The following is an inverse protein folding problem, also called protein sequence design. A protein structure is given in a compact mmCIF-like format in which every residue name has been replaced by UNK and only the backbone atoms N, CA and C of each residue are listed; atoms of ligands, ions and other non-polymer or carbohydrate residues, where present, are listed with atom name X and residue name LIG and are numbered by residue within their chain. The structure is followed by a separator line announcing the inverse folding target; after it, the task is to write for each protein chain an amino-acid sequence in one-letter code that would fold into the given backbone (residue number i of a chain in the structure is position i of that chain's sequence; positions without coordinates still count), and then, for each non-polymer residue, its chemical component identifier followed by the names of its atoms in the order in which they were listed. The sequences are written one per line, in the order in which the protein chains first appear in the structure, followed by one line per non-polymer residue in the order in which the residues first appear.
data_IF_214654890721
#
_entry.id   IF_214654890721
#
_cell.length_a   1.000
_cell.length_b   1.000
_cell.length_c   1.000
_cell.angle_alpha   90.00
_cell.angle_beta   90.00
_cell.angle_gamma   90.00
#
_symmetry.space_group_name_H-M   'P 1'
#
loop_
_entity.id
_entity.type
_entity.pdbx_description
1 polymer ?
#
# COMPACT_ATOMS: atom_id res chain seq x y z
N UNK A 1 -4.37 -1.39 -24.60
CA UNK A 1 -3.10 -2.43 -23.76
C UNK A 1 -3.51 -1.24 -22.53
N UNK A 2 -2.87 -0.47 -23.11
CA UNK A 2 -2.93 0.91 -21.70
C UNK A 2 -4.03 1.03 -21.50
N UNK A 3 -4.82 1.31 -21.32
CA UNK A 3 -6.28 1.94 -20.86
C UNK A 3 -6.95 0.30 -20.04
N UNK A 4 -6.70 -0.84 -20.70
CA UNK A 4 -6.93 -2.16 -19.95
C UNK A 4 -6.12 -1.82 -18.48
N UNK A 5 -4.82 -1.70 -18.49
CA UNK A 5 -3.86 -1.66 -17.72
C UNK A 5 -4.46 -0.63 -16.99
N UNK A 6 -4.68 0.72 -16.96
CA UNK A 6 -5.13 1.82 -16.18
C UNK A 6 -6.24 1.26 -15.22
N UNK A 7 -7.32 0.30 -16.09
CA UNK A 7 -8.90 0.02 -15.43
C UNK A 7 -8.02 -1.19 -14.19
N UNK A 8 -7.47 -2.13 -14.81
CA UNK A 8 -7.01 -3.31 -13.33
C UNK A 8 -6.18 -2.91 -12.72
N UNK A 9 -5.24 -1.46 -12.63
CA UNK A 9 -4.53 -0.68 -11.50
C UNK A 9 -5.72 0.08 -10.63
N UNK A 10 -6.44 0.83 -11.08
CA UNK A 10 -7.75 1.80 -10.56
C UNK A 10 -8.74 0.51 -9.91
N UNK A 11 -8.74 -0.46 -10.34
CA UNK A 11 -9.68 -1.89 -9.72
C UNK A 11 -8.95 -2.25 -8.39
N UNK A 12 -7.74 -2.31 -8.53
CA UNK A 12 -7.05 -3.21 -7.98
C UNK A 12 -6.71 -2.22 -6.83
N UNK A 13 -6.60 -0.64 -7.04
CA UNK A 13 -6.21 0.13 -5.96
C UNK A 13 -7.49 0.22 -4.57
N UNK A 14 -8.57 0.82 -5.45
CA UNK A 14 -9.82 0.69 -5.15
C UNK A 14 -10.87 -0.32 -4.05
N UNK A 15 -10.69 -1.66 -5.07
CA UNK A 15 -11.44 -2.44 -4.47
C UNK A 15 -10.51 -3.49 -3.18
N UNK A 16 -9.27 -3.49 -3.55
CA UNK A 16 -8.15 -4.37 -3.00
C UNK A 16 -7.44 -3.95 -1.76
N UNK A 17 -6.56 -2.52 -2.79
CA UNK A 17 -5.30 -2.44 -1.54
C UNK A 17 -5.74 -1.29 -0.69
N UNK A 18 -6.31 -0.48 -1.10
CA UNK A 18 -6.64 0.60 -0.29
C UNK A 18 -7.98 -0.48 1.20
N UNK A 19 -8.96 -0.97 0.61
CA UNK A 19 -9.22 -1.83 1.90
C UNK A 19 -8.83 -2.30 2.56
N UNK A 20 -7.53 -3.06 2.18
CA UNK A 20 -6.77 -4.18 2.89
C UNK A 20 -5.71 -2.73 4.76
N UNK A 21 -5.64 -1.90 3.48
CA UNK A 21 -4.62 -0.50 4.00
C UNK A 21 -5.58 -0.28 5.22
N UNK A 22 -6.68 0.33 5.26
CA UNK A 22 -7.89 0.72 5.73
C UNK A 22 -7.92 -0.46 7.38
N UNK A 23 -8.17 -1.58 6.79
CA UNK A 23 -8.06 -2.67 7.99
C UNK A 23 -6.96 -2.25 8.41
N UNK A 24 -5.58 -1.93 8.36
CA UNK A 24 -4.60 -3.00 9.05
C UNK A 24 -4.15 -1.46 9.72
N UNK A 25 -4.29 0.09 9.60
CA UNK A 25 -4.42 1.10 9.81
C UNK A 25 -5.45 1.27 10.82
N UNK A 26 -7.32 0.77 10.97
CA UNK A 26 -7.67 1.11 12.37
C UNK A 26 -7.07 -0.18 12.96
N UNK A 27 -6.95 -1.64 12.57
CA UNK A 27 -6.67 -2.29 13.94
C UNK A 27 -5.00 -1.91 15.03
N UNK A 28 -4.46 -1.03 13.94
CA UNK A 28 -3.45 -0.20 14.77
C UNK A 28 -3.78 0.60 15.79
N UNK A 29 -5.15 1.32 15.22
CA UNK A 29 -5.83 2.18 15.97
C UNK A 29 -6.29 1.78 16.62
N UNK A 30 -7.03 0.67 16.82
CA UNK A 30 -7.82 -0.07 17.99
C UNK A 30 -6.04 -0.36 18.85
N UNK A 31 -5.00 -0.96 18.76
CA UNK A 31 -4.29 -1.08 19.62
C UNK A 31 -3.37 0.43 20.63
N UNK A 32 -3.45 1.51 19.56
CA UNK A 32 -3.23 2.39 19.84
C UNK A 32 -4.37 3.04 21.06
N UNK A 33 -5.29 2.45 21.01
CA UNK A 33 -6.56 3.14 21.86
C UNK A 33 -6.41 2.01 23.22
N UNK A 34 -6.39 0.47 22.96
CA UNK A 34 -6.03 -0.26 23.77
C UNK A 34 -4.81 -0.32 25.12
N UNK A 35 -4.00 0.23 24.44
CA UNK A 35 -2.94 0.06 24.90
C UNK A 35 -2.17 1.40 25.48
N UNK A 36 -3.35 2.90 25.47
CA UNK A 36 -3.01 4.24 25.40
C UNK A 36 -1.62 4.50 26.73
N UNK A 37 -1.97 3.59 27.45
CA UNK A 37 -1.90 4.05 29.14
C UNK A 37 -0.75 3.19 30.11
N UNK A 38 -0.65 1.79 28.78
CA UNK A 38 0.59 1.24 28.98
C UNK A 38 2.04 1.26 29.34
N UNK A 39 2.80 1.97 30.48
CA UNK A 39 3.91 2.37 30.30
C UNK A 39 4.62 1.52 29.30
N UNK A 40 5.64 2.03 28.73
CA UNK A 40 6.77 0.93 28.21
C UNK A 40 8.36 1.49 28.31
N UNK A 41 9.20 0.64 28.72
CA UNK A 41 10.45 1.30 28.60
C UNK A 41 10.94 1.07 27.09
N UNK A 42 11.22 2.23 26.94
CA UNK A 42 11.54 2.58 25.38
C UNK A 42 12.88 2.19 25.28
N UNK A 43 13.45 1.90 24.45
CA UNK A 43 14.82 1.26 23.47
C UNK A 43 15.45 2.11 22.39
N UNK A 44 16.38 3.20 23.05
CA UNK A 44 16.81 3.98 21.60
C UNK A 44 18.35 3.20 21.47
N UNK A 45 18.79 2.76 20.30
CA UNK A 45 19.89 2.04 20.02
C UNK A 45 20.31 0.46 20.81
N UNK A 46 18.35 0.12 21.21
CA UNK A 46 18.81 -1.65 21.71
C UNK A 46 18.91 -0.50 23.67
N UNK A 47 19.00 0.16 23.85
CA UNK A 47 19.59 0.70 24.98
C UNK A 47 17.83 1.43 26.21
N UNK A 48 17.83 0.74 27.47
CA UNK A 48 16.87 1.58 28.21
C UNK A 48 16.86 2.94 28.00
N UNK A 49 15.77 3.38 27.67
CA UNK A 49 15.70 5.20 27.47
C UNK A 49 14.09 5.56 27.95
N UNK A 50 14.04 7.39 28.11
CA UNK A 50 12.71 7.53 28.66
C UNK A 50 11.21 7.08 28.45
N UNK A 51 10.50 6.62 29.30
CA UNK A 51 9.45 5.80 28.80
C UNK A 51 8.72 6.37 28.13
N UNK A 52 7.76 5.76 27.40
CA UNK A 52 6.39 5.74 26.21
C UNK A 52 5.67 5.05 27.10
N UNK A 53 4.26 5.30 26.11
CA UNK A 53 3.41 4.15 25.85
C UNK A 53 3.42 3.30 25.12
N UNK A 54 2.81 1.95 25.29
CA UNK A 54 2.89 1.18 23.96
C UNK A 54 1.51 1.42 23.25
N UNK A 55 0.63 1.99 23.54
CA UNK A 55 0.02 2.82 22.36
C UNK A 55 0.08 4.07 21.93
N UNK A 56 1.22 4.85 22.35
CA UNK A 56 1.97 5.93 21.81
C UNK A 56 2.74 4.96 20.24
N UNK A 57 3.31 4.07 20.25
CA UNK A 57 3.79 3.94 19.47
C UNK A 57 3.49 3.16 18.57
N UNK A 58 2.19 2.53 18.40
CA UNK A 58 1.52 2.48 17.65
C UNK A 58 0.43 3.20 16.73
N UNK A 59 -0.04 4.20 17.76
CA UNK A 59 -0.35 5.74 17.32
C UNK A 59 0.86 6.00 16.33
N UNK A 60 1.97 6.00 16.27
CA UNK A 60 3.04 6.85 15.30
C UNK A 60 2.83 5.74 14.30
N UNK A 61 2.84 4.13 13.97
CA UNK A 61 2.75 3.29 12.89
C UNK A 61 1.78 3.89 12.23
N UNK A 62 0.37 3.86 13.21
CA UNK A 62 -0.93 3.66 11.96
C UNK A 62 -0.87 5.46 11.45
N UNK A 63 -0.19 6.44 12.26
CA UNK A 63 -0.47 7.99 11.01
C UNK A 63 1.10 7.63 10.28
N UNK A 64 1.76 7.35 10.42
CA UNK A 64 2.54 7.03 8.85
C UNK A 64 1.76 6.60 7.89
N UNK A 65 1.43 4.82 8.11
CA UNK A 65 0.28 4.39 7.06
C UNK A 65 -0.61 5.16 7.03
N UNK A 66 -1.69 6.35 7.20
CA UNK A 66 -2.82 7.13 7.11
C UNK A 66 -2.16 8.49 6.37
N UNK A 67 -1.08 8.39 5.89
CA UNK A 67 -0.21 9.04 5.36
C UNK A 67 -0.04 8.71 3.79
N UNK A 68 0.61 7.46 3.75
CA UNK A 68 0.62 6.69 2.73
C UNK A 68 -0.84 6.46 1.86
N UNK A 69 -2.05 5.75 3.07
CA UNK A 69 -3.18 5.85 2.37
C UNK A 69 -3.76 6.97 1.61
N UNK A 70 -3.49 8.28 2.21
CA UNK A 70 -4.25 9.34 1.13
C UNK A 70 -3.43 9.95 0.34
N UNK A 71 -2.11 9.68 0.20
CA UNK A 71 -1.02 9.43 -1.03
C UNK A 71 -1.41 8.42 -2.48
N UNK A 72 -1.68 7.06 -2.08
CA UNK A 72 -1.62 6.37 -2.52
C UNK A 72 -3.77 6.67 -3.90
N UNK A 73 -4.42 7.06 -2.74
CA UNK A 73 -5.68 7.30 -3.27
C UNK A 73 -5.73 8.81 -4.00
N UNK A 74 -4.45 9.72 -4.00
CA UNK A 74 -4.81 10.81 -5.05
C UNK A 74 -3.80 10.47 -6.54
N UNK A 75 -2.47 9.25 -6.28
CA UNK A 75 -1.87 9.28 -7.66
C UNK A 75 -3.10 8.95 -8.84
N UNK A 76 -2.43 9.71 -9.40
CA UNK A 76 -3.47 9.95 -10.84
C UNK A 76 -3.10 8.20 -11.52
N UNK A 77 -4.39 7.98 -12.08
CA UNK A 77 -4.68 6.87 -13.29
C UNK A 77 -4.77 6.92 -15.05
N UNK A 78 -3.47 7.37 -15.62
CA UNK A 78 -3.57 7.39 -17.06
C UNK A 78 -3.63 6.74 -17.62
N UNK A 79 -5.10 7.10 -18.90
CA UNK A 79 -4.67 6.69 -20.10
C UNK A 79 -4.83 7.65 -21.33
N UNK A 80 -4.96 6.84 -22.29
CA UNK A 80 -4.78 7.42 -23.89
C UNK A 80 -5.21 7.30 -24.24
N UNK A 81 -5.59 7.74 -25.86
CA UNK A 81 -6.23 6.68 -27.54
C UNK A 81 -5.49 7.48 -28.42
N UNK A 82 -4.37 7.65 -28.89
CA UNK A 82 -4.23 8.42 -29.94
C UNK A 82 -2.96 8.34 -31.00
N UNK A 83 -3.51 6.63 -31.53
CA UNK A 83 -3.52 6.03 -32.45
C UNK A 83 -1.76 5.84 -32.59
N UNK A 84 -1.06 4.71 -33.81
CA UNK A 84 0.50 4.19 -33.52
C UNK A 84 1.96 4.79 -32.91
N UNK A 85 1.32 6.41 -33.39
CA UNK A 85 2.89 6.93 -32.30
C UNK A 85 2.16 8.40 -31.97
N UNK A 86 0.80 8.26 -31.65
CA UNK A 86 0.59 9.32 -30.87
C UNK A 86 -0.15 10.41 -31.34
N UNK A 87 -0.16 10.42 -32.63
CA UNK A 87 -1.01 12.03 -33.02
C UNK A 87 -1.78 11.58 -34.24
N UNK A 88 -2.90 10.56 -33.73
CA UNK A 88 -4.14 10.64 -34.62
C UNK A 88 -3.75 10.12 -36.04
N UNK A 89 -2.87 9.91 -37.05
CA UNK A 89 -2.86 10.30 -37.98
C UNK A 89 -3.36 9.41 -39.42
N UNK A 90 -4.11 7.49 -38.20
CA UNK A 90 -5.06 6.99 -39.00
C UNK A 90 -6.54 7.21 -39.06
N UNK A 91 -6.60 7.99 -37.98
CA UNK A 91 -7.90 8.34 -37.63
C UNK A 91 -8.47 9.45 -38.41
N UNK A 92 -7.20 10.79 -38.60
CA UNK A 92 -7.34 11.81 -39.10
C UNK A 92 -7.05 11.40 -40.88
N UNK A 93 -6.80 10.81 -41.24
CA UNK A 93 -6.40 10.07 -42.75
C UNK A 93 -7.86 9.59 -43.44
N UNK A 94 -8.70 8.93 -42.39
CA UNK A 94 -9.98 8.80 -42.80
C UNK A 94 -11.01 9.30 -42.45
N UNK A 95 -11.25 10.39 -41.58
CA UNK A 95 -12.01 11.40 -40.76
C UNK A 95 -11.76 12.79 -40.57
N UNK A 96 -11.05 13.21 -41.41
CA UNK A 96 -10.14 14.99 -41.37
C UNK A 96 -11.20 15.81 -40.47
N UNK A 97 -13.01 15.86 -40.59
CA UNK A 97 -13.45 16.65 -39.86
C UNK A 97 -13.61 16.15 -38.69
N UNK A 98 -13.33 15.41 -37.66
CA UNK A 98 -13.54 14.71 -36.88
C UNK A 98 -12.40 15.33 -35.53
N UNK A 99 -12.77 16.26 -34.40
CA UNK A 99 -11.78 16.32 -33.39
C UNK A 99 -11.93 15.23 -32.85
N UNK A 100 -10.72 14.54 -33.19
CA UNK A 100 -9.67 13.28 -32.47
C UNK A 100 -9.25 13.66 -31.31
N UNK A 101 -8.50 14.70 -31.15
CA UNK A 101 -8.26 15.01 -29.54
C UNK A 101 -9.84 15.15 -28.74
N UNK A 102 -10.12 16.09 -28.76
CA UNK A 102 -11.73 15.69 -28.18
C UNK A 102 -11.89 14.36 -27.61
N UNK A 103 -12.14 13.60 -29.05
CA UNK A 103 -12.84 12.45 -28.46
C UNK A 103 -11.85 11.10 -28.24
N UNK A 104 -10.27 11.80 -27.77
CA UNK A 104 -9.77 11.06 -27.47
C UNK A 104 -9.58 11.08 -25.64
N UNK A 105 -10.05 12.52 -25.48
CA UNK A 105 -10.07 12.73 -23.87
C UNK A 105 -11.30 12.26 -23.41
N UNK A 106 -12.78 12.77 -24.28
CA UNK A 106 -14.10 12.11 -23.94
C UNK A 106 -14.23 10.56 -23.64
N UNK A 107 -13.58 10.08 -24.51
CA UNK A 107 -13.47 8.39 -24.78
C UNK A 107 -12.94 8.05 -23.39
N UNK A 108 -11.65 8.32 -22.80
CA UNK A 108 -10.87 7.87 -21.83
C UNK A 108 -11.30 8.50 -20.45
N UNK A 109 -11.62 9.75 -20.18
CA UNK A 109 -12.72 10.18 -19.07
C UNK A 109 -14.28 9.31 -18.96
N UNK A 110 -14.38 9.40 -20.17
CA UNK A 110 -15.90 8.05 -19.86
C UNK A 110 -15.54 6.50 -19.34
N UNK A 111 -14.15 6.24 -19.31
CA UNK A 111 -13.71 5.10 -18.57
C UNK A 111 -13.69 5.09 -17.24
N UNK A 112 -14.18 6.84 -16.81
CA UNK A 112 -13.07 7.26 -15.76
C UNK A 112 -11.93 7.30 -15.34
N UNK A 113 -11.28 6.86 -16.10
CA UNK A 113 -9.53 7.18 -16.16
C UNK A 113 -9.47 8.73 -16.58
N UNK A 114 -8.24 9.37 -15.87
CA UNK A 114 -7.51 10.23 -16.43
C UNK A 114 -7.10 10.74 -17.27
N UNK A 115 -6.88 11.24 -18.33
CA UNK A 115 -6.26 11.72 -19.56
C UNK A 115 -5.17 12.14 -19.66
N UNK A 116 -4.36 11.27 -20.58
CA UNK A 116 -2.60 11.71 -20.88
C UNK A 116 -3.13 11.80 -22.51
N UNK A 117 -2.74 13.43 -22.82
CA UNK A 117 -2.50 13.86 -24.56
C UNK A 117 -1.48 13.60 -25.34
N UNK A 118 -0.58 13.77 -24.45
CA UNK A 118 1.11 13.42 -24.93
C UNK A 118 1.67 12.13 -24.94
N UNK A 119 1.64 10.86 -26.09
CA UNK A 119 2.26 9.84 -25.23
C UNK A 119 3.04 9.53 -27.07
N UNK A 120 3.65 8.49 -26.77
CA UNK A 120 4.40 7.56 -27.93
C UNK A 120 3.24 6.55 -28.44
N UNK A 121 4.06 5.60 -29.13
CA UNK A 121 2.85 4.29 -29.15
C UNK A 121 2.52 3.62 -27.71
N UNK A 122 2.89 4.28 -26.83
CA UNK A 122 2.88 3.68 -25.18
C UNK A 122 2.20 4.63 -24.71
N UNK A 123 1.66 4.45 -23.52
CA UNK A 123 1.31 5.38 -22.15
C UNK A 123 3.01 5.32 -21.47
N UNK A 124 3.47 6.48 -20.31
CA UNK A 124 4.60 6.55 -20.38
C UNK A 124 4.77 5.72 -19.55
N UNK A 125 4.36 5.11 -18.58
CA UNK A 125 4.01 4.39 -17.44
C UNK A 125 4.37 5.35 -15.92
N UNK A 126 4.48 6.20 -16.25
CA UNK A 126 5.32 7.96 -14.75
C UNK A 126 4.13 7.37 -13.97
N UNK A 127 2.62 6.92 -14.09
CA UNK A 127 1.83 7.23 -12.93
C UNK A 127 1.84 5.61 -12.39
N UNK A 128 2.30 4.61 -13.03
CA UNK A 128 2.34 3.23 -12.30
C UNK A 128 3.94 3.14 -11.52
N UNK A 129 4.55 4.25 -11.94
CA UNK A 129 6.01 4.34 -10.62
C UNK A 129 4.96 5.11 -9.74
N UNK A 130 4.71 5.85 -9.65
CA UNK A 130 3.95 6.41 -8.67
C UNK A 130 3.09 5.45 -7.74
N UNK A 131 2.20 4.88 -8.08
CA UNK A 131 1.11 4.26 -7.56
C UNK A 131 2.38 2.89 -6.89
N UNK A 132 3.19 2.45 -6.93
CA UNK A 132 3.93 1.30 -6.82
C UNK A 132 4.68 2.15 -5.90
N UNK A 133 6.21 3.28 -6.19
CA UNK A 133 6.72 3.59 -5.47
C UNK A 133 5.95 4.20 -3.77
N UNK A 134 4.09 4.35 -4.13
CA UNK A 134 3.47 4.51 -2.73
C UNK A 134 3.83 3.54 -2.00
N UNK A 135 2.98 2.26 -2.45
CA UNK A 135 3.14 0.82 -2.25
C UNK A 135 4.12 0.37 -1.26
N UNK A 136 5.25 0.87 -1.99
CA UNK A 136 6.47 0.19 -1.87
C UNK A 136 7.04 0.95 -0.19
N UNK A 137 6.68 2.54 0.01
CA UNK A 137 6.50 3.28 0.75
C UNK A 137 5.70 2.96 2.16
N UNK A 138 4.20 2.39 1.87
CA UNK A 138 3.87 1.66 3.14
C UNK A 138 4.47 0.16 3.25
N UNK A 139 5.13 -0.59 2.49
CA UNK A 139 5.29 -2.03 2.70
C UNK A 139 6.48 -1.45 3.55
N UNK A 140 7.33 -0.53 3.48
CA UNK A 140 8.66 0.16 4.41
C UNK A 140 8.38 0.42 5.45
N UNK A 141 6.93 0.86 5.96
CA UNK A 141 6.62 1.15 7.06
C UNK A 141 6.10 -0.33 8.00
N UNK A 142 5.27 -0.95 6.77
CA UNK A 142 5.05 -2.38 7.67
C UNK A 142 6.13 -3.41 7.92
N UNK A 143 7.04 -3.45 7.22
CA UNK A 143 8.47 -4.12 7.55
C UNK A 143 8.69 -3.69 8.59
N UNK A 144 9.10 -2.31 9.49
CA UNK A 144 9.24 -1.65 10.57
C UNK A 144 8.30 -2.24 11.47
N UNK A 145 6.97 -2.10 11.11
CA UNK A 145 6.22 -2.24 12.38
C UNK A 145 6.28 -4.01 12.73
N UNK A 146 6.61 -4.89 12.05
CA UNK A 146 6.72 -5.96 11.86
C UNK A 146 8.10 -6.31 12.61
N UNK A 147 9.00 -5.89 12.62
CA UNK A 147 10.46 -5.99 13.07
C UNK A 147 9.80 -5.67 14.39
N UNK A 148 9.39 -4.84 14.59
CA UNK A 148 9.22 -3.93 15.95
C UNK A 148 8.72 -4.73 17.13
N UNK A 149 7.59 -5.50 16.11
CA UNK A 149 6.71 -6.21 16.93
C UNK A 149 7.00 -7.15 17.42
N UNK A 150 8.01 -8.04 16.61
CA UNK A 150 8.81 -9.02 16.60
C UNK A 150 9.91 -9.47 17.93
N UNK A 151 10.09 -7.86 17.93
CA UNK A 151 11.22 -7.53 19.25
C UNK A 151 10.54 -7.23 20.37
N UNK A 152 9.41 -6.83 20.56
CA UNK A 152 8.21 -6.77 21.50
C UNK A 152 7.82 -8.14 22.26
N UNK A 153 7.60 -9.39 21.17
CA UNK A 153 7.49 -10.71 21.58
C UNK A 153 8.68 -10.94 21.81
N UNK A 154 9.51 -11.23 21.00
CA UNK A 154 11.00 -11.91 22.17
C UNK A 154 11.64 -11.10 22.95
N UNK A 155 11.17 -9.99 24.17
CA UNK A 155 11.70 -9.27 25.27
C UNK A 155 9.82 -9.41 26.04
N UNK A 156 8.81 -10.47 25.74
CA UNK A 156 8.26 -10.97 26.45
C UNK A 156 6.93 -9.55 26.74
N UNK A 157 6.82 -8.49 26.24
CA UNK A 157 5.73 -7.61 26.36
C UNK A 157 4.67 -7.94 25.50
N UNK A 158 4.66 -8.73 24.74
CA UNK A 158 3.23 -9.16 24.27
C UNK A 158 3.60 -11.18 24.38
N UNK A 159 2.13 -11.43 24.74
CA UNK A 159 1.86 -13.02 24.85
C UNK A 159 1.05 -13.20 23.15
N UNK A 160 1.49 -14.23 22.89
CA UNK A 160 0.36 -14.83 21.95
C UNK A 160 -0.68 -15.96 22.00
N UNK A 161 -1.70 -15.51 21.55
CA UNK A 161 -3.16 -16.52 21.56
C UNK A 161 -2.28 -17.76 21.05
N UNK A 162 -2.95 -18.89 21.57
CA UNK A 162 -2.48 -19.86 21.09
C UNK A 162 -3.61 -20.98 20.56
N UNK A 163 -3.82 -21.58 19.68
CA UNK A 163 -4.80 -22.37 19.03
C UNK A 163 -5.16 -24.00 19.57
N UNK A 164 -5.53 -24.42 20.02
CA UNK A 164 -5.28 -25.57 20.27
C UNK A 164 -5.34 -26.89 19.08
N UNK A 165 -4.42 -27.63 18.79
CA UNK A 165 -3.76 -28.27 17.92
C UNK A 165 -2.68 -27.64 17.14
N UNK A 166 -2.68 -26.48 17.00
CA UNK A 166 -1.34 -25.92 16.46
C UNK A 166 0.24 -25.99 17.49
N UNK A 167 1.04 -26.73 15.99
CA UNK A 167 2.35 -27.11 16.41
C UNK A 167 3.12 -25.64 16.12
N UNK A 168 3.49 -25.56 17.13
CA UNK A 168 4.73 -24.18 17.45
C UNK A 168 6.36 -24.71 16.87
N UNK A 169 6.54 -25.93 17.21
CA UNK A 169 8.14 -26.10 16.81
C UNK A 169 7.67 -27.52 16.76
N UNK A 170 8.40 -28.58 15.59
CA UNK A 170 8.52 -30.05 15.90
C UNK A 170 9.34 -30.62 16.99
N UNK A 171 10.44 -30.17 17.47
CA UNK A 171 10.98 -29.93 17.98
C UNK A 171 11.00 -30.11 19.56
N UNK A 172 10.48 -28.66 20.15
CA UNK A 172 10.02 -27.86 21.32
C UNK A 172 8.80 -27.54 21.22
N UNK A 173 8.38 -28.56 22.27
CA UNK A 173 6.75 -28.68 22.73
C UNK A 173 6.26 -27.12 23.45
N UNK A 174 7.29 -26.01 24.07
CA UNK A 174 6.89 -24.78 24.62
C UNK A 174 6.60 -24.01 23.89
N UNK A 175 7.38 -24.03 22.49
CA UNK A 175 7.80 -23.05 21.61
C UNK A 175 6.19 -22.32 21.01
N UNK A 176 6.06 -20.80 20.69
CA UNK A 176 5.21 -19.91 20.44
C UNK A 176 5.86 -18.90 19.91
N UNK A 177 5.95 -19.04 18.36
CA UNK A 177 6.71 -18.37 17.53
C UNK A 177 6.23 -17.00 16.42
N UNK A 178 6.18 -16.04 16.38
CA UNK A 178 5.67 -14.96 15.44
C UNK A 178 5.41 -14.94 14.36
N UNK A 179 5.36 -15.76 13.43
CA UNK A 179 5.24 -16.47 12.24
C UNK A 179 4.32 -15.76 11.22
N UNK A 180 3.20 -15.65 11.94
CA UNK A 180 3.05 -14.43 10.85
C UNK A 180 3.18 -12.99 10.70
N UNK A 181 3.95 -12.13 11.62
CA UNK A 181 4.97 -10.80 11.33
C UNK A 181 5.97 -11.46 10.15
N UNK A 182 6.84 -12.68 10.67
CA UNK A 182 7.63 -13.23 10.07
C UNK A 182 7.55 -13.71 8.91
N UNK A 183 6.05 -13.91 8.52
CA UNK A 183 5.69 -14.51 7.21
C UNK A 183 5.11 -13.09 6.05
N UNK A 184 4.25 -12.01 6.87
CA UNK A 184 4.68 -10.65 6.43
C UNK A 184 5.57 -10.21 6.40
N UNK A 185 6.92 -9.64 6.88
CA UNK A 185 7.83 -9.12 6.27
C UNK A 185 9.11 -9.85 5.70
N UNK A 186 8.96 -11.05 5.24
CA UNK A 186 9.28 -11.70 3.76
C UNK A 186 8.82 -11.65 2.62
N UNK A 187 7.56 -11.24 2.36
CA UNK A 187 6.43 -10.93 1.33
C UNK A 187 6.67 -9.48 1.27
N UNK A 188 7.07 -8.63 1.94
CA UNK A 188 6.73 -7.48 1.48
C UNK A 188 7.89 -6.49 0.96
#
# INVERSE_FOLDING_TARGET
NNLSHALMLKTARDEVVLPYWRKLIDAVKDLATQYRDVPLLSRTHGQPATPSTMGKEMANVAYRMERQYRQLNQVEILGKINGAVGNYNAHIAAYPEVDWHQFSEEFVTSLGIQWNPYTTQIEPHDYIAELFDCIARFNTILIDFDRDVWGYIALNHFKQKTIAGEIGSSTMPHKVNPIDFENSEGNL
#
